data_IF_234204664265
#
_entry.id   IF_234204664265
#
_cell.length_a   1.000
_cell.length_b   1.000
_cell.length_c   1.000
_cell.angle_alpha   90.00
_cell.angle_beta   90.00
_cell.angle_gamma   90.00
#
_symmetry.space_group_name_H-M   'P 1'
#
loop_
_entity.id
_entity.type
_entity.pdbx_description
1 polymer ?
#
# COMPACT_ATOMS: atom_id res chain seq x y z
N UNK A 1 28.10 10.14 -12.16
CA UNK A 1 27.40 10.38 -10.74
C UNK A 1 26.21 9.11 -10.54
N UNK A 2 26.42 8.38 -9.49
CA UNK A 2 25.07 7.61 -9.47
C UNK A 2 23.97 8.56 -8.87
N UNK A 3 23.07 8.44 -9.25
CA UNK A 3 21.95 9.43 -9.06
C UNK A 3 21.01 8.57 -7.58
N UNK A 4 21.56 9.08 -6.65
CA UNK A 4 20.71 8.76 -5.48
C UNK A 4 19.21 8.74 -5.92
N UNK A 5 18.55 7.55 -5.44
CA UNK A 5 17.21 7.95 -6.09
C UNK A 5 16.29 9.04 -4.40
N UNK A 6 15.59 9.39 -5.36
CA UNK A 6 14.79 10.13 -4.39
C UNK A 6 14.14 9.63 -3.96
N UNK A 7 12.96 9.20 -4.44
CA UNK A 7 11.79 8.26 -4.09
C UNK A 7 11.92 7.20 -4.56
N UNK A 8 11.80 5.73 -3.52
CA UNK A 8 11.85 4.78 -3.85
C UNK A 8 10.27 3.99 -3.01
N UNK A 9 9.90 3.49 -4.02
CA UNK A 9 8.24 2.69 -3.44
C UNK A 9 8.36 0.96 -3.27
N UNK A 10 7.91 0.59 -1.96
CA UNK A 10 8.10 -0.68 -1.19
C UNK A 10 6.49 -0.97 -1.77
N UNK A 11 6.03 -2.15 -2.34
CA UNK A 11 5.00 -2.49 -3.09
C UNK A 11 4.61 -3.86 -2.61
N UNK A 12 4.06 -4.13 -1.66
CA UNK A 12 3.30 -5.53 -1.11
C UNK A 12 2.82 -6.35 -1.68
N UNK A 13 2.95 -7.10 -1.54
CA UNK A 13 2.17 -8.51 -2.82
C UNK A 13 2.15 -10.06 -2.35
N UNK A 14 3.13 -9.88 -0.93
CA UNK A 14 3.82 -11.28 -0.15
C UNK A 14 2.61 -11.76 -0.14
N UNK A 15 1.15 -11.67 0.07
CA UNK A 15 -0.57 -11.82 1.17
C UNK A 15 -0.30 -12.81 0.09
N UNK A 16 -1.00 -14.33 0.94
CA UNK A 16 -1.58 -15.17 1.10
C UNK A 16 -3.03 -15.61 -0.21
N UNK A 17 -3.59 -14.43 0.51
CA UNK A 17 -5.07 -14.35 -0.75
C UNK A 17 -6.04 -15.11 -0.01
N UNK A 18 -5.63 -15.56 1.46
CA UNK A 18 -6.90 -16.09 2.20
C UNK A 18 -8.12 -15.76 2.44
N UNK A 19 -8.68 -15.12 2.11
CA UNK A 19 -9.92 -14.01 2.34
C UNK A 19 -10.64 -14.19 0.79
N UNK A 20 -10.17 -14.41 -0.05
CA UNK A 20 -10.66 -14.40 -1.79
C UNK A 20 -10.79 -15.69 -1.97
N UNK A 21 -12.29 -15.77 -1.81
CA UNK A 21 -12.32 -17.23 -1.94
C UNK A 21 -12.84 -17.56 -3.52
N UNK A 22 -12.65 -19.25 -3.99
CA UNK A 22 -13.03 -19.76 -5.64
C UNK A 22 -11.59 -19.38 -6.68
N UNK A 23 -10.65 -18.98 -6.15
CA UNK A 23 -9.43 -18.77 -7.15
C UNK A 23 -8.37 -19.86 -6.33
N UNK A 24 -7.62 -20.53 -7.16
CA UNK A 24 -6.27 -21.34 -7.10
C UNK A 24 -5.25 -20.61 -7.22
N UNK A 25 -4.93 -19.75 -6.65
CA UNK A 25 -3.91 -18.70 -7.17
C UNK A 25 -4.40 -17.06 -5.63
N UNK A 26 -3.41 -16.49 -5.46
CA UNK A 26 -3.66 -15.79 -4.87
C UNK A 26 -3.99 -14.54 -5.23
N UNK A 27 -5.02 -13.23 -4.44
CA UNK A 27 -5.61 -12.77 -5.18
C UNK A 27 -5.04 -11.20 -6.06
N UNK A 28 -3.80 -11.04 -5.76
CA UNK A 28 -2.82 -10.06 -6.78
C UNK A 28 -2.86 -10.54 -7.90
N UNK A 29 -2.72 -11.76 -8.19
CA UNK A 29 -2.94 -11.98 -9.70
C UNK A 29 -4.20 -12.65 -10.27
N UNK A 30 -5.41 -12.55 -9.76
CA UNK A 30 -6.59 -12.47 -10.34
C UNK A 30 -6.96 -11.30 -11.45
N UNK A 31 -7.30 -11.98 -12.27
CA UNK A 31 -7.79 -10.66 -13.29
C UNK A 31 -8.90 -9.73 -13.46
N UNK A 32 -8.98 -8.60 -13.22
CA UNK A 32 -9.70 -7.65 -13.72
C UNK A 32 -9.72 -7.09 -15.54
N UNK A 33 -10.60 -7.67 -16.41
CA UNK A 33 -10.18 -7.13 -17.52
C UNK A 33 -9.45 -7.89 -18.50
N UNK A 34 -9.13 -9.18 -17.71
CA UNK A 34 -7.82 -9.79 -18.53
C UNK A 34 -6.22 -9.25 -18.11
N UNK A 35 -6.37 -8.15 -17.06
CA UNK A 35 -5.28 -7.79 -16.22
C UNK A 35 -4.94 -8.27 -15.01
N UNK A 36 -3.79 -8.66 -14.16
CA UNK A 36 -3.69 -9.03 -13.01
C UNK A 36 -4.13 -7.56 -12.29
N UNK A 37 -4.23 -7.93 -10.74
CA UNK A 37 -4.76 -7.24 -9.78
C UNK A 37 -3.43 -5.93 -9.86
N UNK A 38 -2.64 -6.72 -9.82
CA UNK A 38 -0.90 -6.16 -9.41
C UNK A 38 -0.85 -5.09 -10.60
N UNK A 39 -0.95 -5.95 -11.71
CA UNK A 39 -0.07 -5.38 -13.04
C UNK A 39 -0.97 -3.15 -12.83
N UNK A 40 -2.50 -3.73 -12.72
CA UNK A 40 -2.66 -2.28 -12.22
C UNK A 40 -2.72 -1.32 -11.33
N UNK A 41 -2.10 -1.79 -10.33
CA UNK A 41 -0.82 -1.09 -9.21
C UNK A 41 0.29 -0.87 -9.79
N UNK A 42 1.11 -1.70 -10.43
CA UNK A 42 2.02 -1.55 -10.92
C UNK A 42 1.96 0.34 -12.03
N UNK A 43 1.25 -0.02 -12.90
CA UNK A 43 1.08 0.72 -13.55
C UNK A 43 1.32 2.32 -13.37
N UNK A 44 0.44 2.50 -12.32
CA UNK A 44 0.20 3.53 -11.39
C UNK A 44 1.93 4.42 -11.10
N UNK A 45 2.84 3.35 -10.54
CA UNK A 45 3.65 3.52 -9.89
C UNK A 45 5.23 3.59 -11.53
N UNK A 46 4.84 2.70 -12.34
CA UNK A 46 5.34 3.07 -13.37
C UNK A 46 5.33 4.64 -14.20
N UNK A 47 4.03 4.89 -14.39
CA UNK A 47 4.13 5.70 -15.01
C UNK A 47 3.99 7.51 -14.50
N UNK A 48 4.46 7.02 -12.85
CA UNK A 48 4.83 8.44 -12.13
C UNK A 48 6.08 8.80 -12.17
N UNK A 49 6.32 10.17 -13.14
CA UNK A 49 7.89 10.56 -12.93
C UNK A 49 8.74 10.37 -11.82
N UNK A 50 7.81 10.92 -10.43
CA UNK A 50 8.62 10.91 -9.56
C UNK A 50 8.96 9.83 -8.22
N UNK A 51 8.67 8.61 -9.42
CA UNK A 51 9.30 7.66 -8.09
C UNK A 51 10.80 6.83 -9.54
N UNK A 52 11.32 6.74 -8.68
CA UNK A 52 12.54 6.41 -9.44
C UNK A 52 13.04 4.71 -9.30
N UNK A 53 12.00 4.18 -8.45
CA UNK A 53 12.66 2.71 -8.21
C UNK A 53 11.46 2.00 -7.38
N UNK A 54 10.84 0.95 -7.90
CA UNK A 54 9.98 0.08 -6.90
C UNK A 54 10.36 -1.35 -6.59
N UNK A 55 10.67 -1.64 -5.53
CA UNK A 55 11.02 -2.89 -4.48
C UNK A 55 9.48 -3.53 -4.34
N UNK A 56 9.42 -4.71 -5.01
CA UNK A 56 8.14 -5.62 -5.17
C UNK A 56 8.65 -6.60 -4.40
N UNK A 57 7.42 -6.46 -2.86
CA UNK A 57 8.01 -7.66 -1.81
C UNK A 57 6.77 -8.70 -2.63
N UNK A 58 7.68 -9.66 -2.87
CA UNK A 58 6.49 -11.31 -3.07
C UNK A 58 6.18 -12.54 -2.27
N UNK A 59 5.35 -12.80 -2.57
CA UNK A 59 5.33 -14.06 -2.12
C UNK A 59 6.41 -15.49 -3.12
N UNK A 60 7.49 -15.81 -2.63
CA UNK A 60 8.54 -16.65 -2.74
C UNK A 60 7.72 -17.81 -3.63
N UNK A 61 6.96 -18.45 -3.16
CA UNK A 61 6.33 -19.58 -3.73
C UNK A 61 5.58 -19.10 -5.17
N UNK A 62 5.34 -17.89 -5.42
CA UNK A 62 4.68 -17.50 -7.15
C UNK A 62 6.02 -16.65 -7.37
N UNK A 63 6.65 -16.98 -7.38
CA UNK A 63 8.25 -15.82 -7.93
C UNK A 63 8.21 -15.27 -9.20
N UNK A 64 7.69 -16.58 -9.97
CA UNK A 64 7.91 -16.79 -11.58
C UNK A 64 6.78 -15.60 -11.66
N UNK A 65 5.62 -15.64 -11.55
CA UNK A 65 4.40 -15.45 -12.01
C UNK A 65 4.75 -13.60 -11.85
N UNK A 66 4.97 -13.26 -10.64
CA UNK A 66 5.86 -11.67 -10.61
C UNK A 66 7.11 -11.45 -11.80
N UNK A 67 7.67 -12.30 -12.27
CA UNK A 67 8.69 -12.22 -12.91
C UNK A 67 8.12 -11.88 -14.35
N UNK A 68 6.80 -12.53 -14.45
CA UNK A 68 6.21 -12.61 -16.12
C UNK A 68 5.46 -11.61 -16.12
N UNK A 69 4.72 -10.99 -15.19
CA UNK A 69 3.98 -9.78 -15.08
C UNK A 69 4.78 -8.76 -15.17
N UNK A 70 5.96 -8.35 -14.52
CA UNK A 70 6.80 -7.37 -15.14
C UNK A 70 7.49 -7.42 -16.03
N UNK A 71 8.04 -8.66 -16.75
CA UNK A 71 7.88 -9.01 -18.11
C UNK A 71 6.94 -8.32 -19.57
N UNK A 72 6.06 -9.09 -19.53
CA UNK A 72 4.84 -8.50 -19.77
C UNK A 72 4.12 -7.42 -20.11
N UNK A 73 4.06 -6.98 -18.63
CA UNK A 73 3.73 -5.29 -18.72
C UNK A 73 5.00 -4.29 -18.87
N UNK A 74 6.16 -4.82 -19.32
CA UNK A 74 7.64 -3.70 -19.47
C UNK A 74 7.51 -3.05 -18.55
N UNK A 75 7.29 -3.20 -16.54
CA UNK A 75 7.65 -2.32 -15.56
C UNK A 75 9.17 -2.42 -15.45
N UNK A 76 10.00 -1.36 -15.90
CA UNK A 76 11.01 -0.70 -16.10
C UNK A 76 11.46 -0.57 -14.24
N UNK A 77 10.95 0.44 -14.40
CA UNK A 77 11.06 0.42 -12.17
C UNK A 77 10.84 -0.39 -11.26
N UNK A 78 10.47 -1.46 -11.49
CA UNK A 78 10.47 -2.79 -10.69
C UNK A 78 12.11 -3.37 -10.87
N UNK A 79 12.75 -2.92 -10.01
CA UNK A 79 14.55 -3.75 -9.43
C UNK A 79 14.22 -4.67 -8.91
N UNK A 80 13.82 -4.66 -7.73
CA UNK A 80 14.32 -5.33 -6.52
C UNK A 80 12.86 -5.97 -6.36
N UNK A 81 13.40 -7.68 -6.25
CA UNK A 81 12.31 -8.99 -5.84
C UNK A 81 12.45 -9.24 -4.20
N UNK A 82 11.61 -9.09 -3.35
CA UNK A 82 12.23 -9.49 -1.67
C UNK A 82 11.06 -10.45 -1.46
N UNK A 83 11.23 -11.48 -0.79
CA UNK A 83 10.38 -12.35 -0.03
C UNK A 83 9.83 -11.48 1.12
N UNK A 84 8.65 -11.53 1.16
CA UNK A 84 7.50 -10.88 1.93
C UNK A 84 7.90 -11.59 3.35
N UNK A 85 7.52 -11.14 4.78
CA UNK A 85 7.62 -11.88 5.78
C UNK A 85 6.39 -12.23 6.00
N UNK A 86 6.04 -12.99 7.38
CA UNK A 86 4.98 -13.56 8.25
C UNK A 86 4.17 -12.69 8.54
N UNK A 87 4.74 -11.29 8.78
CA UNK A 87 3.66 -10.16 8.87
C UNK A 87 3.35 -9.13 7.78
N UNK A 88 2.56 -8.20 7.99
CA UNK A 88 2.85 -6.87 7.16
C UNK A 88 4.03 -6.00 7.67
N UNK A 89 4.19 -5.68 8.55
CA UNK A 89 5.23 -4.96 9.25
C UNK A 89 6.35 -5.36 8.77
N UNK A 90 6.79 -7.27 9.02
CA UNK A 90 7.81 -7.60 8.76
C UNK A 90 8.23 -7.38 6.88
N UNK A 91 7.29 -7.65 6.27
CA UNK A 91 7.76 -7.69 4.71
C UNK A 91 7.92 -5.78 4.23
N UNK A 92 7.22 -5.13 5.34
CA UNK A 92 7.98 -3.80 4.94
C UNK A 92 9.03 -3.40 5.16
N UNK A 93 9.88 -4.01 6.71
CA UNK A 93 11.37 -4.28 7.28
C UNK A 93 12.09 -4.60 6.50
N UNK A 94 11.47 -5.84 5.30
CA UNK A 94 12.22 -6.75 4.51
C UNK A 94 12.47 -5.78 3.30
N UNK A 95 11.45 -5.30 2.42
CA UNK A 95 11.52 -3.93 1.84
C UNK A 95 12.29 -2.98 2.34
N UNK A 96 12.44 -2.71 3.47
CA UNK A 96 13.17 -1.17 3.54
C UNK A 96 15.01 -1.82 3.84
N UNK A 97 14.89 -2.94 4.20
CA UNK A 97 16.24 -3.47 3.86
C UNK A 97 17.30 -4.14 2.46
N UNK A 98 16.10 -3.52 1.79
CA UNK A 98 16.53 -4.18 0.64
C UNK A 98 16.58 -2.83 -0.89
N UNK A 99 16.57 -1.48 -0.09
CA UNK A 99 16.63 -0.29 -0.67
C UNK A 99 18.21 0.11 -0.09
N UNK A 100 18.53 0.98 -0.98
CA UNK A 100 19.80 1.96 -0.50
C UNK A 100 18.87 3.32 0.05
N UNK A 101 19.37 3.91 0.76
CA UNK A 101 19.01 5.45 1.50
C UNK A 101 18.16 6.02 0.72
N UNK A 102 17.13 6.33 0.73
CA UNK A 102 16.60 7.96 -0.65
C UNK A 102 16.24 9.20 0.55
N UNK A 103 15.55 9.62 -0.22
CA UNK A 103 14.50 10.29 0.79
C UNK A 103 13.12 10.34 1.32
N UNK A 104 12.56 9.64 0.06
CA UNK A 104 10.92 9.08 0.28
C UNK A 104 10.97 7.66 0.40
N UNK A 105 10.11 7.23 1.23
CA UNK A 105 9.50 5.87 0.83
C UNK A 105 8.41 5.85 0.98
N UNK A 106 7.80 5.29 -0.14
CA UNK A 106 6.21 5.09 -0.52
C UNK A 106 6.11 3.94 -0.42
N UNK A 107 5.01 3.07 0.69
CA UNK A 107 4.85 1.84 1.08
C UNK A 107 3.17 1.71 0.66
N UNK A 108 3.24 0.78 -0.48
CA UNK A 108 1.89 0.49 -1.19
C UNK A 108 1.29 -0.75 -1.12
N UNK A 109 -0.24 -0.68 -1.01
CA UNK A 109 -0.76 -2.92 -1.20
C UNK A 109 -0.73 -3.09 -2.37
N UNK A 110 -0.11 -3.94 -2.75
CA UNK A 110 -0.34 -4.26 -4.65
C UNK A 110 -1.91 -4.74 -4.69
N UNK A 111 -2.40 -4.77 -4.38
CA UNK A 111 -3.90 -4.99 -4.31
C UNK A 111 -4.60 -3.79 -4.17
N UNK A 112 -4.32 -2.69 -3.97
CA UNK A 112 -5.12 -1.16 -4.38
C UNK A 112 -4.78 -0.69 -5.83
N UNK A 113 -5.37 -0.90 -7.05
CA UNK A 113 -5.67 -1.22 -8.50
C UNK A 113 -5.56 0.92 -8.67
N UNK A 114 -6.38 1.12 -8.34
CA UNK A 114 -6.76 2.43 -8.59
C UNK A 114 -6.50 3.46 -7.37
N UNK A 115 -4.87 3.41 -7.10
CA UNK A 115 -4.43 4.55 -6.13
C UNK A 115 -4.16 5.80 -7.02
N UNK A 116 -4.90 6.84 -6.68
CA UNK A 116 -4.65 8.08 -7.26
C UNK A 116 -3.52 8.69 -7.40
N UNK A 117 -2.74 9.44 -8.58
CA UNK A 117 -1.80 9.80 -9.02
C UNK A 117 -1.63 11.24 -8.24
N UNK A 118 -2.89 11.72 -8.22
CA UNK A 118 -2.82 13.20 -6.60
C UNK A 118 -2.29 12.69 -5.82
N UNK A 119 -3.07 11.66 -5.00
CA UNK A 119 -3.02 11.60 -3.75
C UNK A 119 -2.24 11.21 -3.36
N UNK A 120 -0.85 9.78 -4.23
CA UNK A 120 0.44 9.53 -4.13
C UNK A 120 1.41 11.13 -4.24
N UNK A 121 0.95 11.59 -4.90
CA UNK A 121 2.27 13.24 -5.01
C UNK A 121 2.26 13.61 -3.81
N UNK A 122 0.39 14.42 -3.58
CA UNK A 122 0.23 15.21 -2.07
C UNK A 122 0.98 14.55 -0.94
N UNK A 123 1.07 12.91 -0.82
CA UNK A 123 1.78 11.98 0.24
C UNK A 123 3.48 12.20 0.33
N UNK A 124 3.61 12.16 -0.76
CA UNK A 124 5.11 12.64 -0.98
C UNK A 124 5.76 13.78 -0.60
N UNK A 125 5.04 14.51 -0.90
CA UNK A 125 4.80 15.89 -0.50
C UNK A 125 5.30 16.70 0.83
N UNK A 126 4.09 15.95 1.60
CA UNK A 126 3.44 15.87 2.74
C UNK A 126 4.73 15.22 4.15
N UNK A 127 5.20 14.30 3.32
CA UNK A 127 5.82 13.41 3.93
C UNK A 127 7.51 14.04 3.93
N UNK A 128 7.95 14.70 3.01
CA UNK A 128 9.00 15.96 2.74
C UNK A 128 8.96 16.85 3.97
N UNK A 129 7.85 17.28 4.07
CA UNK A 129 7.09 18.58 5.28
C UNK A 129 7.27 17.81 6.52
N UNK A 130 6.08 17.22 6.90
CA UNK A 130 6.39 16.50 8.09
C UNK A 130 6.81 14.97 8.52
N UNK A 131 7.71 14.56 7.79
CA UNK A 131 8.19 13.36 8.09
C UNK A 131 7.96 11.78 7.62
N UNK A 132 6.39 12.07 7.76
CA UNK A 132 5.45 10.70 7.36
C UNK A 132 4.14 11.34 6.99
N UNK A 133 3.31 10.47 5.87
CA UNK A 133 1.83 10.87 5.71
C UNK A 133 0.81 9.58 5.48
N UNK A 134 -0.09 9.26 5.38
CA UNK A 134 -1.09 8.59 5.53
C UNK A 134 -1.99 9.31 4.42
N UNK A 135 -2.44 8.22 3.73
CA UNK A 135 -3.39 8.34 2.53
C UNK A 135 -5.23 7.98 3.10
N UNK A 136 -5.74 8.78 3.56
CA UNK A 136 -7.19 8.72 4.34
C UNK A 136 -8.16 8.75 3.26
N UNK A 137 -9.42 8.23 3.49
CA UNK A 137 -10.58 8.80 3.06
C UNK A 137 -11.81 8.95 4.33
N UNK A 138 -12.91 9.60 4.22
CA UNK A 138 -13.88 9.98 4.77
C UNK A 138 -14.28 8.48 5.50
N UNK A 139 -14.81 8.28 6.91
CA UNK A 139 -15.86 7.13 7.14
C UNK A 139 -17.23 7.87 6.83
N UNK A 140 -17.69 6.75 5.86
CA UNK A 140 -19.36 6.86 5.81
C UNK A 140 -20.22 6.32 6.75
N UNK A 141 -19.46 4.94 6.98
CA UNK A 141 -20.46 4.39 7.96
C UNK A 141 -20.26 5.02 9.42
N UNK A 142 -21.47 4.82 10.14
CA UNK A 142 -21.15 4.67 12.09
C UNK A 142 -19.99 3.40 12.07
N UNK A 143 -19.25 4.19 12.77
CA UNK A 143 -18.26 3.24 13.65
C UNK A 143 -18.81 2.79 15.00
N UNK A 144 -18.37 1.86 15.46
CA UNK A 144 -19.40 1.58 16.81
C UNK A 144 -17.92 -0.09 17.39
N UNK A 145 -17.31 0.30 18.58
CA UNK A 145 -16.55 -0.16 19.56
C UNK A 145 -17.46 -1.21 19.99
N UNK A 146 -17.12 -2.57 19.51
CA UNK A 146 -17.57 -3.97 19.81
C UNK A 146 -16.65 -4.37 20.85
N UNK A 147 -17.28 -4.85 22.35
CA UNK A 147 -16.65 -5.75 23.25
C UNK A 147 -17.37 -6.66 23.97
N UNK A 148 -16.89 -8.34 23.58
CA UNK A 148 -18.09 -9.63 24.25
C UNK A 148 -19.50 -9.60 23.44
N UNK A 149 -19.56 -9.01 22.42
CA UNK A 149 -20.79 -9.07 21.75
C UNK A 149 -21.38 -7.81 22.12
N UNK A 150 -20.64 -6.93 22.83
CA UNK A 150 -21.98 -5.46 22.65
C UNK A 150 -21.55 -4.50 22.50
N UNK A 151 -22.34 -3.59 22.01
CA UNK A 151 -21.85 -2.03 22.09
C UNK A 151 -21.20 -1.45 23.16
N UNK A 152 -20.25 -1.02 23.03
CA UNK A 152 -19.43 -0.26 24.01
C UNK A 152 -19.36 1.27 23.66
N UNK A 153 -19.61 1.79 22.85
CA UNK A 153 -18.55 2.75 22.37
C UNK A 153 -19.32 3.57 21.08
N UNK A 154 -20.38 4.59 20.84
CA UNK A 154 -20.18 4.99 19.28
C UNK A 154 -19.17 6.05 18.85
N UNK A 155 -18.16 6.16 18.36
CA UNK A 155 -17.25 7.69 18.41
C UNK A 155 -17.73 8.31 17.51
N UNK A 156 -17.15 9.76 17.89
CA UNK A 156 -17.78 10.65 16.67
C UNK A 156 -16.95 10.57 15.23
N UNK A 157 -18.05 10.02 14.23
CA UNK A 157 -17.13 9.61 13.09
C UNK A 157 -16.77 11.12 12.14
N UNK A 158 -16.64 12.34 12.90
CA UNK A 158 -16.02 13.92 12.13
C UNK A 158 -14.74 13.86 12.38
N UNK A 159 -14.31 12.93 13.37
CA UNK A 159 -12.71 12.80 13.71
C UNK A 159 -12.00 11.31 12.69
N UNK A 160 -12.87 10.51 12.31
CA UNK A 160 -12.48 9.31 11.80
C UNK A 160 -12.20 9.18 10.14
N UNK A 161 -10.89 8.32 10.19
CA UNK A 161 -10.45 8.43 8.30
C UNK A 161 -10.66 6.71 8.51
N UNK A 162 -11.08 6.22 7.12
CA UNK A 162 -10.08 4.72 6.93
C UNK A 162 -8.99 5.02 6.37
N UNK A 163 -7.63 4.38 6.97
CA UNK A 163 -6.47 4.00 6.53
C UNK A 163 -6.85 3.45 5.18
N UNK A 164 -5.78 4.44 4.03
CA UNK A 164 -5.84 3.56 2.55
C UNK A 164 -4.31 3.87 2.52
N UNK A 165 -3.92 3.50 1.43
CA UNK A 165 -2.48 3.50 0.60
C UNK A 165 -2.24 4.82 -0.93
N UNK A 166 -1.23 5.35 -0.46
CA UNK A 166 0.26 4.66 0.32
C UNK A 166 -0.15 5.43 1.27
N UNK A 167 1.17 5.04 2.30
CA UNK A 167 1.93 5.60 3.53
C UNK A 167 3.15 5.92 3.21
N UNK A 168 3.47 7.20 3.03
CA UNK A 168 4.32 7.66 2.83
C UNK A 168 5.43 7.93 3.72
N UNK A 169 6.44 8.61 3.90
CA UNK A 169 7.67 8.36 5.02
C UNK A 169 8.80 8.94 4.62
N UNK A 170 9.67 9.97 4.89
CA UNK A 170 10.52 9.94 5.29
C UNK A 170 11.67 8.61 5.36
N UNK A 171 12.60 8.17 4.84
CA UNK A 171 13.11 6.88 4.59
C UNK A 171 13.96 7.24 6.18
N UNK A 172 14.70 7.76 6.30
CA UNK A 172 15.09 7.96 8.28
C UNK A 172 13.80 7.72 9.33
N UNK A 173 12.90 8.42 9.25
CA UNK A 173 11.56 8.35 9.83
C UNK A 173 10.88 6.99 10.07
N UNK A 174 10.68 5.91 8.56
CA UNK A 174 10.43 4.82 8.43
C UNK A 174 11.44 3.61 9.19
N UNK A 175 12.61 3.56 8.81
CA UNK A 175 13.68 2.92 9.49
C UNK A 175 13.26 2.95 11.02
N UNK A 176 13.76 4.34 11.76
CA UNK A 176 13.59 4.57 13.45
C UNK A 176 12.48 3.81 14.15
N UNK A 177 11.20 4.05 13.22
CA UNK A 177 10.05 3.40 13.50
C UNK A 177 10.18 1.56 13.57
N UNK A 178 10.27 1.02 12.49
CA UNK A 178 11.07 -0.10 12.75
C UNK A 178 11.84 -0.51 13.77
N UNK A 179 12.51 0.31 13.77
CA UNK A 179 14.00 0.10 14.91
C UNK A 179 13.14 0.05 16.25
N UNK A 180 12.75 1.35 16.75
CA UNK A 180 12.03 1.09 17.60
C UNK A 180 10.77 0.04 17.88
N UNK A 181 10.05 -0.56 17.18
CA UNK A 181 9.31 -1.69 17.61
C UNK A 181 9.88 -2.84 17.82
N UNK A 182 10.92 -3.15 16.74
CA UNK A 182 11.59 -4.62 16.97
C UNK A 182 12.30 -4.23 18.73
N UNK A 183 12.52 -3.43 18.62
CA UNK A 183 13.52 -3.13 20.53
C UNK A 183 12.47 -3.11 21.21
N UNK A 184 10.96 -2.11 21.12
CA UNK A 184 9.99 -2.78 21.82
C UNK A 184 9.01 -3.76 22.24
N UNK A 185 9.69 -5.07 21.51
CA UNK A 185 8.71 -5.72 21.10
C UNK A 185 7.79 -5.60 20.36
N UNK A 186 6.88 -4.73 20.06
CA UNK A 186 5.43 -4.06 19.07
C UNK A 186 5.67 -4.77 18.28
N UNK A 187 5.43 -6.04 18.10
CA UNK A 187 4.77 -6.52 16.85
C UNK A 187 3.56 -6.84 16.85
N UNK A 188 3.00 -6.78 15.16
CA UNK A 188 1.90 -7.19 14.86
C UNK A 188 0.92 -5.55 13.91
N UNK A 189 1.73 -4.65 14.25
CA UNK A 189 1.18 -3.29 13.59
C UNK A 189 0.74 -3.76 12.09
N UNK A 190 -0.72 -2.87 12.09
CA UNK A 190 -1.82 -2.95 11.07
C UNK A 190 -1.35 -2.54 9.74
N UNK A 191 -0.50 -1.22 10.17
CA UNK A 191 0.35 -0.05 8.93
C UNK A 191 1.42 0.44 9.63
N UNK A 192 1.88 0.91 9.13
CA UNK A 192 3.33 1.83 9.27
C UNK A 192 3.12 2.95 10.19
N UNK A 193 2.05 3.71 9.65
CA UNK A 193 2.03 4.85 10.56
C UNK A 193 1.60 4.79 12.20
N UNK A 194 1.56 3.46 12.36
CA UNK A 194 1.21 3.17 13.80
C UNK A 194 2.38 2.97 14.70
N UNK A 195 3.29 2.55 13.72
CA UNK A 195 4.86 2.27 14.29
C UNK A 195 5.37 3.71 14.21
N UNK A 196 4.92 4.82 13.70
CA UNK A 196 5.99 6.09 13.35
C UNK A 196 5.09 6.40 14.78
N UNK A 197 3.92 6.89 15.28
CA UNK A 197 3.23 6.99 16.31
C UNK A 197 3.28 6.91 17.27
N UNK A 198 3.93 5.66 17.58
CA UNK A 198 4.83 4.84 18.98
C UNK A 198 6.01 5.31 18.86
N UNK A 199 6.43 5.39 18.17
CA UNK A 199 8.63 6.20 18.10
C UNK A 199 8.09 7.47 18.62
N UNK A 200 6.80 8.11 18.73
CA UNK A 200 6.95 9.86 19.01
C UNK A 200 6.95 10.69 17.65
N UNK A 201 6.58 9.74 16.53
CA UNK A 201 6.69 11.00 15.58
C UNK A 201 5.02 11.54 14.99
N UNK A 202 5.04 11.82 14.27
CA UNK A 202 3.52 12.24 13.72
C UNK A 202 3.34 11.93 12.17
N UNK A 203 2.14 11.86 11.60
CA UNK A 203 1.56 11.47 10.82
C UNK A 203 0.67 12.64 10.18
N UNK A 204 0.81 12.99 8.98
CA UNK A 204 0.18 13.73 8.06
C UNK A 204 -0.85 12.83 7.36
N UNK A 205 -2.18 13.31 7.35
CA UNK A 205 -4.01 12.90 7.06
C UNK A 205 -3.56 13.49 5.26
N UNK A 206 -3.93 13.03 4.86
CA UNK A 206 -3.64 13.04 2.92
C UNK A 206 -5.19 12.87 2.47
N UNK A 207 -5.84 13.62 1.99
CA UNK A 207 -7.24 13.15 1.33
C UNK A 207 -7.06 12.02 0.39
N UNK A 208 -7.53 11.02 0.13
CA UNK A 208 -7.42 10.35 -0.76
C UNK A 208 -8.97 9.90 -1.52
N UNK A 209 -8.86 9.24 -2.96
CA UNK A 209 -9.97 8.92 -3.26
C UNK A 209 -10.84 7.71 -2.69
N UNK A 210 -12.52 7.67 -2.94
CA UNK A 210 -12.70 6.03 -2.41
C UNK A 210 -12.54 5.08 -3.46
N UNK A 211 -12.11 5.54 -4.79
CA UNK A 211 -11.75 4.41 -5.82
C UNK A 211 -10.06 3.62 -5.22
N UNK A 212 -9.57 4.53 -4.29
CA UNK A 212 -7.99 3.28 -3.78
C UNK A 212 -8.85 2.05 -2.59
N UNK A 213 -10.00 1.52 -2.70
CA UNK A 213 -10.09 0.87 -1.95
C UNK A 213 -8.99 -0.66 -2.08
N UNK A 214 -8.96 -1.33 -1.05
CA UNK A 214 -8.07 -2.04 -1.23
C UNK A 214 -8.76 -3.91 -2.05
N UNK A 215 -8.82 -4.52 -2.55
CA UNK A 215 -9.50 -5.58 -3.03
C UNK A 215 -8.49 -6.88 -2.11
N UNK A 216 -9.69 -7.15 -1.37
CA UNK A 216 -9.79 -8.33 -0.41
C UNK A 216 -10.96 -9.44 -0.24
N UNK A 217 -11.92 -8.66 -1.08
CA UNK A 217 -13.04 -10.30 -0.90
C UNK A 217 -13.48 -10.05 -2.43
N UNK A 218 -14.50 -11.54 -3.17
CA UNK A 218 -14.85 -11.13 -4.11
C UNK A 218 -16.03 -9.76 -4.67
N UNK A 219 -16.45 -9.30 -3.46
CA UNK A 219 -17.19 -8.17 -3.36
C UNK A 219 -16.43 -7.03 -4.17
N UNK A 220 -14.96 -7.01 -3.53
CA UNK A 220 -14.67 -5.56 -3.77
C UNK A 220 -13.81 -6.08 -5.45
N UNK A 221 -13.25 -7.40 -5.46
CA UNK A 221 -13.56 -7.72 -7.56
C UNK A 221 -14.04 -7.51 -8.16
N UNK A 222 -16.26 -7.30 -7.84
CA UNK A 222 -16.43 -7.02 -8.31
C UNK A 222 -16.88 -5.35 -8.98
N UNK A 223 -16.72 -4.40 -7.52
CA UNK A 223 -16.71 -3.38 -7.58
C UNK A 223 -15.40 -3.15 -8.51
N UNK A 224 -14.26 -3.40 -8.35
CA UNK A 224 -12.75 -3.33 -9.60
C UNK A 224 -13.31 -3.44 -10.90
N UNK A 225 -14.23 -4.13 -11.38
CA UNK A 225 -14.51 -4.56 -12.59
C UNK A 225 -15.55 -3.11 -12.85
N UNK A 226 -16.54 -3.16 -12.13
CA UNK A 226 -17.40 -1.64 -12.45
C UNK A 226 -16.69 -0.64 -12.23
N UNK A 227 -15.75 0.21 -11.26
CA UNK A 227 -14.74 0.88 -11.56
C UNK A 227 -14.47 0.80 -12.96
N UNK A 228 -13.19 0.11 -13.44
CA UNK A 228 -12.92 -0.03 -15.00
C UNK A 228 -13.97 0.40 -16.28
N UNK A 229 -15.02 -0.30 -15.97
CA UNK A 229 -15.78 0.14 -16.43
C UNK A 229 -16.43 1.23 -16.93
N UNK A 230 -16.71 2.32 -15.46
CA UNK A 230 -17.51 3.48 -15.72
C UNK A 230 -15.95 4.62 -15.99
N UNK A 231 -14.60 4.22 -15.94
CA UNK A 231 -13.48 4.67 -16.34
C UNK A 231 -13.79 5.13 -17.64
N UNK A 232 -13.42 3.43 -18.27
CA UNK A 232 -13.94 3.68 -20.16
C UNK A 232 -15.25 4.18 -20.46
N UNK A 233 -16.11 4.53 -19.91
CA UNK A 233 -17.38 5.36 -20.00
C UNK A 233 -17.03 7.12 -19.85
N UNK A 234 -16.18 7.01 -18.98
CA UNK A 234 -15.78 8.49 -18.87
C UNK A 234 -17.12 9.39 -17.40
N UNK A 235 -17.01 8.03 -16.71
CA UNK A 235 -17.87 8.36 -15.74
C UNK A 235 -17.08 9.20 -14.14
N UNK A 236 -16.33 8.34 -14.32
CA UNK A 236 -15.20 8.17 -13.38
C UNK A 236 -14.03 8.78 -14.31
N UNK A 237 -13.09 9.79 -13.32
CA UNK A 237 -11.84 10.44 -13.77
C UNK A 237 -10.49 9.48 -13.56
#
# INVERSE_FOLDING_TARGET
MDTVNEVTAIVLSGGSGSRFHGSYIPKQFVEIDGKPILAYCLDTYESLPMIDEVVLVINQRYEQLYYDICSTFGYLKVKTFVPGGSTRQESVARGLEAIDPCEIVVVQDGVRPFSSEKSIFEAIEAARIYGAADVVVPTLDTIVEERDGFIVSVPDRTHLRNGHAPQTFRYEVLLRAHEYARTAGAEGATDDAQLVLASGGQVRAVEGSSEGFKITTNIDWLFAQQVLEARRRGWLG
#
